data_IF_366765454841
#
_entry.id   IF_366765454841
#
_cell.length_a   1.000
_cell.length_b   1.000
_cell.length_c   1.000
_cell.angle_alpha   90.00
_cell.angle_beta   90.00
_cell.angle_gamma   90.00
#
_symmetry.space_group_name_H-M   'P 1'
#
loop_
_entity.id
_entity.type
_entity.pdbx_description
1 polymer ?
#
# COMPACT_ATOMS: atom_id res chain seq x y z
N UNK A 1 -13.56 28.33 -37.99
CA UNK A 1 -12.38 28.10 -38.84
C UNK A 1 -11.68 26.78 -37.97
N UNK A 2 -11.32 25.60 -38.18
CA UNK A 2 -10.66 24.59 -37.61
C UNK A 2 -9.55 24.56 -37.92
N UNK A 3 -8.67 24.85 -36.87
CA UNK A 3 -7.30 24.86 -37.44
C UNK A 3 -6.76 23.30 -37.61
N UNK A 4 -6.76 22.25 -38.24
CA UNK A 4 -5.93 20.92 -38.28
C UNK A 4 -5.01 20.81 -38.30
N UNK A 5 -4.78 19.95 -36.89
CA UNK A 5 -3.56 19.37 -36.46
C UNK A 5 -2.79 18.47 -37.74
N UNK A 6 -1.69 18.96 -37.57
CA UNK A 6 -0.44 18.63 -38.31
C UNK A 6 -0.51 17.07 -37.76
N UNK A 7 -0.15 16.13 -38.99
CA UNK A 7 -0.01 14.66 -38.18
C UNK A 7 1.48 14.30 -38.81
N UNK A 8 2.41 15.30 -38.88
CA UNK A 8 3.69 14.70 -39.54
C UNK A 8 4.77 14.91 -38.49
N UNK A 9 4.18 14.76 -37.12
CA UNK A 9 5.31 14.65 -36.16
C UNK A 9 5.88 13.06 -35.26
N UNK A 10 5.04 12.05 -35.85
CA UNK A 10 5.14 10.79 -35.64
C UNK A 10 5.47 9.85 -37.06
N UNK A 11 6.64 10.72 -37.72
CA UNK A 11 7.64 9.87 -38.61
C UNK A 11 9.51 10.03 -38.36
N UNK A 12 9.61 9.48 -36.86
CA UNK A 12 10.59 8.90 -36.81
C UNK A 12 11.05 7.76 -36.97
N UNK A 13 11.95 6.95 -37.96
CA UNK A 13 12.54 5.91 -38.65
C UNK A 13 13.79 5.96 -37.99
N UNK A 14 13.50 4.97 -36.70
CA UNK A 14 14.65 4.66 -36.52
C UNK A 14 15.34 3.04 -36.93
N UNK A 15 15.85 3.66 -37.75
CA UNK A 15 16.73 2.14 -38.20
C UNK A 15 18.08 2.07 -37.07
N UNK A 16 17.69 1.58 -35.90
CA UNK A 16 18.55 0.95 -34.75
C UNK A 16 18.55 -0.43 -35.09
N UNK A 17 19.24 -1.40 -35.90
CA UNK A 17 19.63 -2.75 -35.57
C UNK A 17 21.06 -2.48 -34.69
N UNK A 18 20.37 -2.95 -33.31
CA UNK A 18 20.79 -3.26 -32.23
C UNK A 18 21.13 -4.70 -32.47
N UNK A 19 22.25 -5.50 -32.35
CA UNK A 19 22.36 -6.60 -32.56
C UNK A 19 22.35 -7.45 -30.79
N UNK A 20 21.56 -6.80 -30.40
CA UNK A 20 21.37 -7.04 -28.52
C UNK A 20 21.07 -8.58 -28.37
N UNK A 21 21.85 -9.26 -28.45
CA UNK A 21 21.14 -10.67 -27.93
C UNK A 21 20.75 -10.64 -26.85
N UNK A 22 19.32 -10.53 -26.47
CA UNK A 22 18.50 -10.34 -24.76
C UNK A 22 19.09 -11.46 -24.12
N UNK A 23 19.55 -10.72 -23.32
CA UNK A 23 20.30 -11.47 -21.94
C UNK A 23 19.41 -12.91 -21.65
N UNK A 24 19.38 -13.96 -21.27
CA UNK A 24 18.58 -14.84 -21.13
C UNK A 24 18.09 -13.75 -19.60
N UNK A 25 16.16 -14.16 -19.96
CA UNK A 25 15.73 -13.70 -18.26
C UNK A 25 16.37 -14.79 -16.66
N UNK A 26 16.26 -13.65 -16.13
CA UNK A 26 16.97 -14.39 -14.75
C UNK A 26 15.61 -15.24 -14.56
N UNK A 27 15.37 -16.43 -14.06
CA UNK A 27 13.91 -16.83 -13.51
C UNK A 27 13.97 -17.62 -12.63
N UNK A 28 15.07 -17.36 -11.57
CA UNK A 28 15.40 -18.09 -9.55
C UNK A 28 15.49 -17.26 -9.31
N UNK A 29 14.89 -17.01 -7.87
CA UNK A 29 14.75 -16.18 -6.25
C UNK A 29 14.28 -17.00 -5.47
N UNK A 30 14.90 -16.33 -4.52
CA UNK A 30 13.97 -16.90 -3.05
C UNK A 30 12.17 -16.32 -2.82
N UNK A 31 11.81 -15.53 -3.35
CA UNK A 31 10.74 -15.24 -3.33
C UNK A 31 10.42 -14.23 -4.89
N UNK A 32 9.31 -15.36 -5.32
CA UNK A 32 8.42 -14.46 -6.59
C UNK A 32 7.33 -13.91 -6.09
N UNK A 33 6.83 -12.04 -6.76
CA UNK A 33 6.55 -11.68 -6.31
C UNK A 33 5.21 -11.48 -7.63
N UNK A 34 4.63 -11.47 -7.46
CA UNK A 34 2.97 -11.32 -8.55
C UNK A 34 2.58 -10.11 -8.44
N UNK A 35 2.48 -9.25 -9.06
CA UNK A 35 1.93 -7.97 -8.94
C UNK A 35 3.19 -6.51 -8.79
N UNK A 36 3.51 -5.67 -9.62
CA UNK A 36 3.74 -4.76 -9.30
C UNK A 36 3.26 -3.72 -8.73
N UNK A 37 2.26 -3.42 -8.24
CA UNK A 37 1.53 -2.51 -7.71
C UNK A 37 2.20 -1.90 -5.99
N UNK A 38 1.78 -1.37 -4.85
CA UNK A 38 1.86 -1.05 -3.80
C UNK A 38 2.69 -2.01 -2.96
N UNK A 39 1.26 -3.01 -2.53
CA UNK A 39 1.49 -4.01 -1.98
C UNK A 39 2.92 -4.74 -2.47
N UNK A 40 2.58 -4.89 -3.61
CA UNK A 40 3.72 -5.97 -4.10
C UNK A 40 4.87 -5.10 -3.93
N UNK A 41 5.15 -3.90 -4.58
CA UNK A 41 6.61 -3.29 -3.69
C UNK A 41 7.42 -2.90 -2.71
N UNK A 42 6.18 -3.09 -1.62
CA UNK A 42 6.63 -3.16 -0.36
C UNK A 42 6.98 -4.45 -0.14
N UNK A 43 6.48 -5.42 -0.80
CA UNK A 43 6.51 -6.98 -0.21
C UNK A 43 8.32 -6.83 -0.78
N UNK A 44 8.27 -7.05 -1.54
CA UNK A 44 9.60 -6.72 -2.48
C UNK A 44 10.67 -5.95 -1.63
N UNK A 45 10.63 -4.61 -1.47
CA UNK A 45 12.15 -3.98 -0.81
C UNK A 45 12.08 -4.64 0.49
N UNK A 46 10.79 -5.07 1.25
CA UNK A 46 11.22 -5.72 2.71
C UNK A 46 12.28 -7.22 1.96
N UNK A 47 11.64 -7.97 1.55
CA UNK A 47 12.14 -9.15 1.17
C UNK A 47 13.50 -9.00 0.61
N UNK A 48 14.45 -8.10 0.05
CA UNK A 48 15.34 -7.37 0.19
C UNK A 48 16.30 -7.26 0.59
N UNK A 49 15.56 -6.26 2.06
CA UNK A 49 16.09 -5.68 2.86
C UNK A 49 16.54 -6.73 3.93
N UNK A 50 16.25 -8.11 3.85
CA UNK A 50 16.21 -9.21 5.10
C UNK A 50 17.66 -10.35 3.82
N UNK A 51 18.24 -10.00 3.02
CA UNK A 51 18.43 -10.76 2.09
C UNK A 51 18.09 -11.63 0.97
N UNK A 52 16.99 -11.66 0.80
CA UNK A 52 16.33 -12.62 -0.31
C UNK A 52 16.40 -11.74 -2.07
N UNK A 53 17.18 -12.68 -2.80
CA UNK A 53 16.59 -12.52 -4.03
C UNK A 53 15.63 -12.24 -4.48
N UNK A 54 14.77 -11.50 -4.77
CA UNK A 54 13.67 -11.34 -5.37
C UNK A 54 13.39 -11.07 -6.77
N UNK A 55 12.32 -11.50 -7.47
CA UNK A 55 11.90 -11.60 -9.15
C UNK A 55 10.50 -10.97 -8.64
N UNK A 56 9.87 -9.60 -9.25
CA UNK A 56 8.61 -8.73 -9.53
C UNK A 56 8.18 -9.09 -10.84
N UNK A 57 7.38 -9.85 -10.82
CA UNK A 57 6.22 -9.78 -12.36
C UNK A 57 4.70 -9.50 -12.03
N UNK A 58 4.70 -8.24 -13.27
CA UNK A 58 4.13 -7.19 -13.29
C UNK A 58 3.21 -7.39 -15.00
N UNK A 59 2.17 -7.72 -15.43
CA UNK A 59 1.24 -7.80 -16.24
C UNK A 59 1.36 -6.36 -16.60
N UNK A 60 1.35 -5.31 -16.42
CA UNK A 60 1.56 -3.69 -17.06
C UNK A 60 2.86 -3.59 -17.80
N UNK A 61 2.89 -2.91 -18.36
CA UNK A 61 4.02 -2.28 -19.07
C UNK A 61 4.69 -1.23 -18.03
N UNK A 62 3.89 -0.89 -16.53
CA UNK A 62 4.72 0.02 -16.05
C UNK A 62 4.21 -0.05 -14.39
N UNK A 63 4.75 -0.05 -13.22
CA UNK A 63 4.68 -0.07 -12.12
C UNK A 63 3.87 0.26 -11.43
N UNK A 64 3.53 0.04 -10.57
CA UNK A 64 2.82 0.95 -9.18
C UNK A 64 1.17 0.56 -9.16
N UNK A 65 0.65 -0.14 -10.21
CA UNK A 65 -1.14 -1.06 -10.36
C UNK A 65 -1.59 0.77 -9.83
N UNK A 66 -3.14 0.49 -8.99
CA UNK A 66 -4.14 1.07 -8.94
C UNK A 66 -2.81 2.37 -7.83
N UNK A 67 -2.15 1.83 -7.08
CA UNK A 67 -1.39 3.01 -6.13
C UNK A 67 -1.23 3.84 -6.58
N UNK A 68 -0.03 4.07 -7.92
CA UNK A 68 0.29 5.11 -8.64
C UNK A 68 -0.59 6.13 -9.42
N UNK A 69 -2.25 5.46 -9.12
CA UNK A 69 -2.97 6.05 -10.18
C UNK A 69 -4.26 6.41 -8.89
N UNK A 70 -3.64 6.78 -7.14
CA UNK A 70 -4.85 7.04 -6.18
C UNK A 70 -3.87 8.28 -5.74
N UNK A 71 -4.77 9.21 -5.59
CA UNK A 71 -4.01 10.80 -5.19
C UNK A 71 -3.07 10.25 -3.96
N UNK A 72 -2.49 9.16 -3.60
CA UNK A 72 -1.61 8.96 -2.58
C UNK A 72 -1.60 9.00 -1.26
N UNK A 73 -3.26 9.84 -0.63
CA UNK A 73 -3.61 9.21 0.83
C UNK A 73 -3.37 8.02 1.15
N UNK A 74 -2.71 8.12 2.39
CA UNK A 74 -2.52 6.89 3.23
C UNK A 74 -3.28 7.01 4.61
N UNK A 75 -4.25 6.44 5.17
CA UNK A 75 -4.81 6.34 6.18
C UNK A 75 -4.16 5.62 7.22
N UNK A 76 -3.70 6.69 8.14
CA UNK A 76 -2.82 6.08 9.75
C UNK A 76 -2.97 7.43 10.61
N UNK A 77 -3.07 6.59 12.13
CA UNK A 77 -3.20 7.02 13.03
C UNK A 77 -1.64 8.38 13.22
N UNK A 78 -1.51 9.68 13.52
CA UNK A 78 -0.99 10.48 13.84
C UNK A 78 0.02 10.01 14.69
N UNK A 79 1.46 9.94 14.73
CA UNK A 79 2.14 9.49 15.89
C UNK A 79 2.51 10.48 17.32
N UNK A 80 1.77 12.06 16.59
CA UNK A 80 1.76 12.80 17.35
C UNK A 80 0.22 13.60 17.67
N UNK A 81 -0.38 13.08 18.34
CA UNK A 81 -2.22 13.15 18.37
C UNK A 81 -2.31 14.74 19.26
N UNK A 82 -1.63 14.50 20.17
CA UNK A 82 -1.73 15.90 21.15
C UNK A 82 -1.81 17.49 20.49
N UNK A 83 -0.78 17.58 19.35
CA UNK A 83 -0.64 18.46 18.15
C UNK A 83 -1.81 18.92 17.44
N UNK A 84 -2.99 17.70 17.12
CA UNK A 84 -4.13 18.12 15.86
C UNK A 84 -5.33 18.40 16.32
N UNK A 85 -5.95 17.65 17.55
CA UNK A 85 -7.08 18.28 17.97
C UNK A 85 -7.80 17.63 19.37
N UNK A 86 -8.05 19.14 19.55
CA UNK A 86 -8.75 18.45 21.50
C UNK A 86 -10.17 17.41 21.09
N UNK A 87 -10.12 17.05 22.29
CA UNK A 87 -11.19 16.11 22.46
C UNK A 87 -12.36 16.65 22.84
N UNK A 88 -13.21 16.95 22.23
CA UNK A 88 -14.52 17.67 21.97
C UNK A 88 -15.20 16.69 22.27
N UNK A 89 -16.95 16.94 22.46
CA UNK A 89 -17.68 16.21 22.43
C UNK A 89 -18.39 15.76 21.25
N UNK A 90 -18.15 16.73 20.32
CA UNK A 90 -18.52 15.60 18.94
C UNK A 90 -17.14 14.12 18.55
N UNK A 91 -16.46 14.67 19.13
CA UNK A 91 -15.28 13.23 19.09
C UNK A 91 -16.03 12.43 19.86
N UNK A 92 -16.44 13.02 21.09
CA UNK A 92 -16.90 11.94 22.29
C UNK A 92 -17.96 10.90 21.32
N UNK A 93 -18.94 11.47 21.20
CA UNK A 93 -20.20 11.31 20.46
C UNK A 93 -19.91 10.09 19.47
N UNK A 94 -19.06 10.18 18.83
CA UNK A 94 -18.41 9.13 17.38
C UNK A 94 -17.77 7.94 18.55
N UNK A 95 -17.01 8.38 19.22
CA UNK A 95 -16.25 6.75 19.71
C UNK A 95 -17.97 6.15 20.05
N UNK A 96 -18.58 6.96 21.16
CA UNK A 96 -19.66 6.47 21.32
C UNK A 96 -20.62 6.20 20.25
N UNK A 97 -21.15 6.45 19.63
CA UNK A 97 -21.28 5.84 18.46
C UNK A 97 -20.64 4.50 18.18
N UNK A 98 -19.62 4.15 17.67
CA UNK A 98 -18.93 2.93 17.27
C UNK A 98 -19.24 1.71 18.29
N UNK A 99 -18.62 2.81 19.83
CA UNK A 99 -18.78 0.98 21.13
C UNK A 99 -19.73 0.95 21.37
N UNK A 100 -21.15 2.09 21.03
CA UNK A 100 -22.34 0.99 20.98
C UNK A 100 -23.47 0.73 20.59
N UNK A 101 -23.04 0.71 18.96
CA UNK A 101 -23.42 -0.02 17.99
C UNK A 101 -24.08 -2.08 18.44
N UNK A 102 -24.99 -2.62 17.70
CA UNK A 102 -25.24 -3.65 17.36
C UNK A 102 -24.04 -4.31 17.23
N UNK A 103 -23.16 -5.05 17.84
CA UNK A 103 -21.55 -5.64 16.80
C UNK A 103 -21.74 -6.69 15.80
N UNK A 104 -21.65 -6.89 14.21
CA UNK A 104 -21.94 -7.98 13.82
C UNK A 104 -21.71 -9.47 13.76
N UNK A 105 -20.06 -9.15 15.09
CA UNK A 105 -19.61 -10.48 15.26
C UNK A 105 -19.05 -10.48 16.86
N UNK A 106 -18.70 -11.27 17.47
CA UNK A 106 -18.06 -11.09 19.25
C UNK A 106 -16.93 -10.88 18.33
N UNK A 107 -15.99 -10.79 17.58
CA UNK A 107 -14.89 -10.26 17.56
C UNK A 107 -14.54 -8.24 17.32
N UNK A 108 -16.30 -7.96 16.76
CA UNK A 108 -16.62 -6.66 16.91
C UNK A 108 -16.86 -6.34 18.48
N UNK A 109 -17.42 -6.80 19.02
CA UNK A 109 -17.91 -6.86 20.58
C UNK A 109 -16.96 -6.66 21.39
N UNK A 110 -15.39 -7.66 21.43
CA UNK A 110 -14.45 -7.99 22.46
C UNK A 110 -13.59 -6.31 21.75
N UNK A 111 -13.50 -5.82 20.27
CA UNK A 111 -13.50 -4.60 20.29
C UNK A 111 -14.14 -3.74 20.85
N UNK A 112 -15.21 -3.53 20.87
CA UNK A 112 -16.06 -2.09 21.34
C UNK A 112 -15.46 -2.30 22.70
N UNK A 113 -15.76 -2.88 23.71
CA UNK A 113 -14.58 -3.29 24.89
C UNK A 113 -13.64 -2.62 25.58
N UNK A 114 -12.87 -3.18 24.28
CA UNK A 114 -11.32 -2.63 24.20
C UNK A 114 -11.06 -1.32 23.85
N UNK A 115 -11.75 -0.43 23.25
CA UNK A 115 -11.77 0.96 22.80
C UNK A 115 -12.68 1.67 24.27
N UNK A 116 -14.19 1.05 24.94
CA UNK A 116 -14.00 1.75 26.06
C UNK A 116 -13.32 1.63 26.76
N UNK A 117 -12.43 1.09 27.23
CA UNK A 117 -11.44 0.83 28.38
C UNK A 117 -10.05 1.84 27.58
N UNK A 118 -9.75 1.71 26.56
CA UNK A 118 -8.58 2.67 26.40
C UNK A 118 -9.02 3.78 26.59
N UNK A 119 -10.64 4.58 26.24
CA UNK A 119 -11.11 5.82 26.29
C UNK A 119 -11.13 6.07 27.63
N UNK A 120 -11.98 5.44 28.66
CA UNK A 120 -11.65 5.47 30.06
C UNK A 120 -10.32 5.85 30.45
N UNK A 121 -9.34 5.06 29.92
CA UNK A 121 -7.50 5.10 30.80
C UNK A 121 -7.34 6.38 29.94
N UNK A 122 -7.74 6.81 28.95
CA UNK A 122 -7.54 8.39 28.49
C UNK A 122 -7.70 9.38 29.11
N UNK A 123 -9.28 9.24 29.70
CA UNK A 123 -9.36 10.06 30.45
C UNK A 123 -9.09 9.90 32.01
N UNK A 124 -8.79 9.18 32.54
CA UNK A 124 -8.07 8.90 33.63
C UNK A 124 -7.12 9.89 33.41
N UNK A 125 -6.01 10.16 32.51
CA UNK A 125 -4.56 10.07 32.59
C UNK A 125 -4.90 11.52 32.29
N UNK A 126 -6.26 12.58 32.26
CA UNK A 126 -6.45 13.94 31.86
C UNK A 126 -6.09 14.14 30.52
N UNK A 127 -6.12 13.38 29.58
CA UNK A 127 -5.24 13.96 28.08
C UNK A 127 -6.75 14.74 27.74
N UNK A 128 -6.34 15.95 26.93
CA UNK A 128 -7.00 16.77 26.73
C UNK A 128 -7.51 16.78 25.36
N UNK A 129 -6.39 15.66 24.11
CA UNK A 129 -6.30 15.71 22.44
C UNK A 129 -7.02 14.30 22.56
N UNK A 130 -7.20 14.71 20.83
CA UNK A 130 -8.15 13.62 20.29
C UNK A 130 -7.78 12.03 20.98
N UNK A 131 -8.66 11.49 20.75
CA UNK A 131 -8.16 9.61 21.54
C UNK A 131 -8.69 9.31 20.12
N UNK A 132 -7.51 8.31 19.78
CA UNK A 132 -7.55 7.34 19.17
C UNK A 132 -7.02 6.37 19.26
N UNK A 133 -7.32 5.57 18.20
CA UNK A 133 -6.78 4.03 18.89
C UNK A 133 -6.30 2.84 17.48
N UNK A 134 -5.85 1.76 17.14
CA UNK A 134 -5.86 1.16 16.06
C UNK A 134 -7.33 0.22 16.01
N UNK A 135 -7.86 0.07 17.32
CA UNK A 135 -9.08 -0.75 17.63
C UNK A 135 -9.96 0.14 17.60
N UNK A 136 -10.54 1.79 17.62
CA UNK A 136 -11.43 2.30 17.30
C UNK A 136 -11.18 2.46 15.58
N UNK A 137 -9.72 2.56 15.17
CA UNK A 137 -9.67 2.77 13.29
C UNK A 137 -10.52 1.34 13.14
N UNK A 138 -9.97 0.58 13.93
CA UNK A 138 -10.92 -0.91 13.26
C UNK A 138 -12.06 -0.86 13.02
N UNK A 139 -12.46 -0.68 14.37
CA UNK A 139 -14.10 -0.66 14.21
C UNK A 139 -14.80 0.12 13.52
N UNK A 140 -14.33 1.42 12.57
CA UNK A 140 -14.92 2.87 11.98
C UNK A 140 -14.60 1.95 10.41
N UNK A 141 -13.45 1.04 10.45
CA UNK A 141 -13.17 0.44 8.94
C UNK A 141 -14.46 -0.18 9.06
N UNK A 142 -14.45 -1.05 10.10
CA UNK A 142 -15.22 -2.56 9.59
C UNK A 142 -16.72 -2.10 9.68
N UNK A 143 -17.04 -0.89 10.43
CA UNK A 143 -18.51 -0.86 10.10
C UNK A 143 -19.07 0.11 8.48
N UNK A 144 -17.73 0.57 8.16
CA UNK A 144 -17.97 1.41 7.34
C UNK A 144 -17.52 0.63 5.61
N UNK A 145 -17.16 -0.54 6.26
CA UNK A 145 -17.35 -2.19 5.21
C UNK A 145 -18.70 -2.58 5.48
N UNK A 146 -19.90 -2.60 5.93
CA UNK A 146 -20.58 -2.89 6.31
C UNK A 146 -20.44 -4.68 7.16
N UNK A 147 -19.84 -4.42 7.73
CA UNK A 147 -19.27 -5.59 8.17
C UNK A 147 -18.72 -7.04 7.20
N UNK A 148 -18.48 -6.37 6.03
CA UNK A 148 -17.88 -7.77 5.25
C UNK A 148 -16.53 -8.16 4.93
N UNK A 149 -15.83 -7.12 5.83
CA UNK A 149 -14.50 -7.34 6.02
C UNK A 149 -14.03 -8.64 7.87
N UNK A 150 -13.15 -9.27 6.61
CA UNK A 150 -12.14 -9.87 8.42
C UNK A 150 -11.93 -8.82 9.26
N UNK A 151 -12.16 -8.82 10.37
CA UNK A 151 -12.21 -7.99 11.75
C UNK A 151 -9.89 -8.04 12.29
N UNK A 152 -9.89 -9.49 11.88
CA UNK A 152 -8.58 -9.87 12.19
C UNK A 152 -7.40 -8.91 11.30
N UNK A 153 -7.76 -9.38 9.90
CA UNK A 153 -6.97 -8.55 8.69
C UNK A 153 -7.00 -7.04 8.88
N UNK A 154 -8.28 -6.52 9.18
CA UNK A 154 -8.64 -4.79 9.49
C UNK A 154 -7.59 -4.32 10.40
N UNK A 155 -7.45 -4.96 11.89
CA UNK A 155 -7.06 -4.80 12.98
C UNK A 155 -5.56 -5.16 12.55
N UNK A 156 -5.17 -6.00 12.27
CA UNK A 156 -3.74 -5.95 11.67
C UNK A 156 -2.69 -4.98 10.46
N UNK A 157 -3.72 -4.36 9.36
CA UNK A 157 -3.92 -3.15 8.82
C UNK A 157 -3.54 -1.98 9.91
N UNK A 158 -5.10 -1.76 10.79
CA UNK A 158 -4.58 -0.62 11.45
C UNK A 158 -3.70 -0.37 12.54
N UNK A 159 -2.75 -1.47 13.10
CA UNK A 159 -2.24 -1.59 13.94
C UNK A 159 -0.67 -1.64 13.69
N UNK A 160 -0.53 -1.72 11.88
CA UNK A 160 0.35 -1.34 11.48
C UNK A 160 0.59 -0.11 10.76
N UNK A 161 -0.37 0.28 10.49
CA UNK A 161 -0.52 1.91 9.57
C UNK A 161 0.49 2.81 9.64
N UNK A 162 0.91 3.30 11.37
CA UNK A 162 1.54 3.93 11.39
C UNK A 162 3.46 3.82 11.08
N UNK A 163 3.61 2.33 11.73
CA UNK A 163 4.93 2.15 11.24
C UNK A 163 5.16 2.14 9.93
N UNK A 164 3.76 1.39 8.99
CA UNK A 164 4.39 1.38 7.56
C UNK A 164 4.23 2.29 6.55
N UNK A 165 3.61 3.80 7.42
CA UNK A 165 4.18 5.10 7.06
C UNK A 165 5.44 5.26 7.23
N UNK A 166 5.95 5.45 8.42
CA UNK A 166 7.21 5.37 9.22
C UNK A 166 8.40 5.41 7.80
N UNK A 167 7.68 3.83 7.79
CA UNK A 167 8.63 2.95 6.93
C UNK A 167 8.70 3.61 5.33
N UNK A 168 7.56 3.70 4.82
CA UNK A 168 7.79 4.50 3.52
C UNK A 168 8.51 6.01 3.87
N UNK A 169 8.58 6.93 4.47
CA UNK A 169 8.78 7.98 5.08
C UNK A 169 10.93 7.46 4.64
N UNK A 170 10.96 6.42 5.51
CA UNK A 170 12.52 5.92 5.29
C UNK A 170 13.26 5.51 3.83
N UNK A 171 12.11 4.95 3.27
CA UNK A 171 12.58 4.35 1.75
C UNK A 171 13.10 5.81 0.55
N UNK A 172 12.59 7.08 1.14
CA UNK A 172 12.86 7.67 0.12
C UNK A 172 12.86 9.22 0.25
N UNK A 173 13.45 10.47 -0.66
CA UNK A 173 13.18 11.30 0.00
C UNK A 173 11.77 12.53 0.24
N UNK A 174 10.87 11.76 0.65
CA UNK A 174 9.32 12.49 0.85
C UNK A 174 9.17 12.84 2.30
N UNK A 175 8.23 12.97 3.08
CA UNK A 175 7.66 13.65 3.98
C UNK A 175 6.28 13.52 3.84
N UNK A 176 5.66 13.63 5.07
CA UNK A 176 3.92 13.58 5.05
C UNK A 176 3.62 14.95 5.33
N UNK A 177 2.80 15.44 4.50
CA UNK A 177 2.10 16.54 5.02
C UNK A 177 0.63 16.04 5.57
N UNK A 178 1.24 16.30 7.53
CA UNK A 178 0.28 16.03 8.17
C UNK A 178 -1.38 16.97 8.27
N UNK A 179 -2.48 16.25 7.95
CA UNK A 179 -3.92 17.31 8.20
C UNK A 179 -3.33 18.30 8.93
N UNK A 180 -3.88 19.30 9.15
CA UNK A 180 -4.34 20.69 9.49
C UNK A 180 -5.48 20.38 10.36
N UNK A 181 -5.21 20.91 11.20
CA UNK A 181 -7.05 20.67 12.21
C UNK A 181 -8.09 20.91 11.81
N UNK A 182 -8.32 20.98 10.92
CA UNK A 182 -9.85 21.58 10.18
C UNK A 182 -10.21 20.58 8.93
N UNK A 183 -8.96 19.33 8.70
CA UNK A 183 -8.93 18.62 7.87
C UNK A 183 -9.46 17.08 7.81
N UNK A 184 -10.53 17.12 7.74
CA UNK A 184 -11.17 15.78 8.42
C UNK A 184 -11.28 15.04 7.13
N UNK A 185 -10.57 13.69 7.35
CA UNK A 185 -10.60 12.50 6.46
C UNK A 185 -12.62 12.39 6.27
N UNK A 186 -12.22 12.49 5.13
CA UNK A 186 -13.69 12.46 4.06
C UNK A 186 -14.41 10.78 4.17
N UNK A 187 -13.46 10.07 5.28
CA UNK A 187 -13.97 8.66 4.71
C UNK A 187 -14.50 8.30 5.70
N UNK A 188 -14.40 6.83 6.06
CA UNK A 188 -15.37 6.23 7.36
C UNK A 188 -14.09 6.93 8.81
N UNK A 189 -15.14 7.45 9.44
CA UNK A 189 -14.75 7.85 10.90
C UNK A 189 -15.21 8.97 11.22
N UNK A 190 -15.26 10.22 9.83
CA UNK A 190 -15.99 11.90 10.05
C UNK A 190 -14.40 12.21 10.22
N UNK A 191 -14.19 13.30 11.87
CA UNK A 191 -13.76 13.61 12.21
C UNK A 191 -11.65 13.25 12.65
N UNK A 192 -11.85 12.13 12.38
CA UNK A 192 -10.23 11.52 12.67
C UNK A 192 -9.04 12.13 11.29
N UNK A 193 -8.24 12.46 12.20
CA UNK A 193 -6.97 13.18 10.99
C UNK A 193 -6.12 12.41 10.62
N UNK A 194 -7.01 11.06 10.19
CA UNK A 194 -5.80 10.12 9.64
C UNK A 194 -5.12 10.72 7.99
N UNK A 195 -5.56 11.00 7.33
CA UNK A 195 -5.12 11.06 6.23
C UNK A 195 -4.03 11.95 6.11
N UNK A 196 -2.71 11.15 5.02
CA UNK A 196 -1.44 11.78 5.54
C UNK A 196 -1.12 11.86 3.67
N UNK A 197 -0.63 12.62 3.35
CA UNK A 197 -0.53 13.00 1.50
C UNK A 197 0.90 13.15 1.66
N UNK A 198 1.73 12.23 0.77
CA UNK A 198 2.96 12.45 0.12
C UNK A 198 3.45 14.05 -0.01
N UNK A 199 4.56 14.07 0.27
CA UNK A 199 4.83 15.65 0.26
C UNK A 199 6.80 15.35 -0.51
N UNK A 200 6.98 16.39 -1.23
CA UNK A 200 8.70 16.13 -1.25
C UNK A 200 9.20 16.63 0.39
N UNK A 201 10.83 16.39 0.33
CA UNK A 201 11.37 16.62 1.38
C UNK A 201 11.51 18.08 1.81
N UNK A 202 10.81 19.34 1.17
CA UNK A 202 10.30 20.52 1.92
C UNK A 202 9.08 20.66 2.62
N UNK A 203 8.35 19.18 2.54
CA UNK A 203 7.16 19.45 2.95
C UNK A 203 5.73 20.30 2.65
N UNK A 204 5.99 20.73 1.74
CA UNK A 204 4.68 21.37 0.83
C UNK A 204 4.64 21.30 -0.68
N UNK A 205 5.91 21.21 -1.55
CA UNK A 205 5.56 20.62 -2.99
C UNK A 205 4.65 18.91 -2.97
N UNK A 206 3.93 19.19 -3.82
CA UNK A 206 3.17 17.83 -4.29
C UNK A 206 4.46 16.44 -4.42
N UNK A 207 3.99 15.72 -4.42
CA UNK A 207 4.67 14.38 -4.96
C UNK A 207 3.54 13.49 -6.06
N UNK A 208 3.73 12.95 -6.93
CA UNK A 208 3.20 11.92 -7.60
C UNK A 208 3.14 10.63 -6.50
N UNK A 209 1.86 9.94 -6.80
CA UNK A 209 2.03 8.08 -5.88
C UNK A 209 2.88 7.57 -6.04
N UNK A 210 3.23 7.61 -7.50
CA UNK A 210 4.38 6.87 -8.39
C UNK A 210 5.82 6.91 -7.50
N UNK A 211 6.08 8.08 -7.75
CA UNK A 211 7.14 8.73 -7.23
C UNK A 211 8.20 8.76 -5.36
N UNK A 212 6.78 9.24 -4.88
CA UNK A 212 6.75 9.04 -3.69
C UNK A 212 6.72 7.10 -2.79
N UNK A 213 5.75 6.53 -4.10
CA UNK A 213 6.15 4.94 -3.06
C UNK A 213 6.92 4.01 -4.40
N UNK A 214 6.51 4.39 -5.43
CA UNK A 214 6.94 2.93 -6.29
C UNK A 214 8.47 3.07 -6.92
N UNK A 215 8.63 4.48 -7.25
CA UNK A 215 9.94 4.55 -7.86
C UNK A 215 11.05 3.88 -6.91
N UNK A 216 11.06 4.72 -5.66
CA UNK A 216 12.07 4.04 -4.75
C UNK A 216 12.27 2.84 -4.42
N UNK A 217 11.35 2.19 -4.07
CA UNK A 217 11.12 0.78 -3.83
C UNK A 217 11.56 0.15 -5.20
N UNK A 218 11.18 0.56 -6.32
CA UNK A 218 11.94 -0.27 -7.46
C UNK A 218 13.31 -0.24 -7.75
N UNK A 219 13.92 1.07 -7.34
CA UNK A 219 15.27 1.55 -7.44
C UNK A 219 16.00 0.55 -5.96
N UNK A 220 15.16 0.37 -5.01
CA UNK A 220 15.65 -0.06 -4.15
C UNK A 220 16.02 -1.66 -4.54
N UNK A 221 15.01 -2.02 -4.81
CA UNK A 221 15.01 -4.04 -5.73
C UNK A 221 15.73 -3.99 -6.42
N UNK A 222 16.28 -2.85 -7.39
CA UNK A 222 17.08 -3.47 -8.58
C UNK A 222 18.80 -2.91 -7.59
N UNK A 223 18.24 -2.44 -7.34
CA UNK A 223 20.26 -1.86 -6.16
C UNK A 223 20.59 -3.54 -6.10
N UNK A 224 19.73 -3.97 -4.56
CA UNK A 224 19.87 -5.32 -4.21
C UNK A 224 20.41 -6.57 -5.10
N UNK A 225 20.42 -6.11 -6.52
CA UNK A 225 20.67 -7.07 -7.82
C UNK A 225 19.70 -8.51 -8.04
N UNK A 226 17.93 -7.52 -7.54
CA UNK A 226 16.93 -8.39 -7.61
C UNK A 226 16.29 -7.86 -9.25
N UNK A 227 15.44 -8.24 -9.83
CA UNK A 227 14.67 -7.98 -11.41
C UNK A 227 13.66 -7.80 -11.17
N UNK A 228 12.99 -6.74 -11.92
CA UNK A 228 11.51 -6.71 -11.69
C UNK A 228 11.03 -6.74 -13.40
N UNK A 229 10.26 -7.90 -13.64
CA UNK A 229 9.86 -7.89 -15.03
C UNK A 229 8.43 -7.14 -15.20
N UNK A 230 7.95 -5.95 -16.01
CA UNK A 230 6.93 -5.64 -16.74
C UNK A 230 6.14 -6.27 -17.95
N UNK A 231 5.18 -6.30 -18.20
CA UNK A 231 4.75 -6.95 -19.20
C UNK A 231 4.47 -8.12 -19.11
N UNK A 232 5.08 -8.81 -18.06
CA UNK A 232 5.02 -10.23 -17.78
C UNK A 232 3.60 -10.67 -17.13
N UNK A 233 3.16 -11.43 -17.90
CA UNK A 233 1.34 -11.70 -17.05
C UNK A 233 1.88 -13.09 -16.13
N UNK A 234 1.81 -13.10 -15.30
CA UNK A 234 1.25 -14.61 -14.65
C UNK A 234 0.09 -15.46 -14.91
N UNK A 235 0.07 -16.90 -15.28
CA UNK A 235 -1.16 -17.37 -15.26
C UNK A 235 -1.76 -18.70 -14.48
N UNK A 236 -0.45 -18.93 -13.84
CA UNK A 236 -0.76 -20.08 -12.99
C UNK A 236 0.36 -20.08 -11.91
N UNK A 237 0.19 -20.81 -10.76
CA UNK A 237 1.02 -21.28 -9.47
C UNK A 237 1.45 -22.69 -9.71
N UNK A 238 2.76 -23.13 -9.44
CA UNK A 238 3.36 -24.73 -10.06
C UNK A 238 3.41 -24.70 -8.17
N UNK A 239 2.94 -25.94 -8.43
CA UNK A 239 3.00 -27.01 -7.05
C UNK A 239 4.04 -28.04 -7.79
N UNK A 240 4.66 -28.36 -6.37
CA UNK A 240 5.30 -30.06 -6.72
C UNK A 240 4.31 -31.22 -6.11
N UNK A 241 4.40 -32.58 -6.24
CA UNK A 241 3.19 -33.09 -6.14
C UNK A 241 3.07 -33.44 -4.06
N UNK A 242 3.41 -32.79 -3.38
CA UNK A 242 3.30 -32.87 -1.95
C UNK A 242 2.20 -31.49 -2.17
N UNK A 243 2.17 -30.15 -3.27
CA UNK A 243 1.21 -29.53 -3.13
C UNK A 243 2.06 -28.01 -2.48
N UNK A 244 3.37 -27.94 -2.40
CA UNK A 244 3.93 -27.12 -2.23
C UNK A 244 4.22 -26.23 -3.69
N UNK A 245 4.38 -24.72 -3.27
CA UNK A 245 4.53 -23.90 -4.25
C UNK A 245 5.76 -23.99 -4.68
N UNK A 246 6.11 -24.16 -5.94
CA UNK A 246 7.88 -24.09 -6.43
C UNK A 246 8.03 -22.99 -7.48
N UNK A 247 6.97 -22.16 -8.02
CA UNK A 247 6.45 -21.20 -8.43
C UNK A 247 6.00 -20.95 -9.78
N UNK A 248 5.82 -19.91 -10.82
CA UNK A 248 4.72 -19.31 -11.46
C UNK A 248 5.09 -19.76 -13.02
N UNK A 249 3.97 -20.01 -13.51
CA UNK A 249 4.41 -19.76 -15.27
C UNK A 249 3.33 -18.06 -15.64
N UNK A 250 4.13 -17.56 -16.53
CA UNK A 250 4.11 -16.37 -17.04
C UNK A 250 4.18 -16.37 -18.32
N UNK A 251 3.28 -15.62 -19.39
CA UNK A 251 3.36 -14.64 -20.36
C UNK A 251 4.05 -13.49 -20.65
N UNK A 252 4.94 -13.02 -21.79
CA UNK A 252 5.04 -12.32 -22.12
C UNK A 252 4.25 -11.47 -23.11
N UNK A 253 4.24 -10.06 -23.15
CA UNK A 253 3.54 -9.50 -24.38
C UNK A 253 3.55 -10.38 -26.17
N UNK A 254 4.24 -11.23 -26.07
CA UNK A 254 4.39 -12.01 -27.28
C UNK A 254 3.38 -13.24 -26.94
N UNK A 255 2.94 -13.40 -25.93
CA UNK A 255 2.54 -14.67 -25.56
C UNK A 255 3.17 -15.85 -25.65
N UNK A 256 4.85 -15.42 -25.48
CA UNK A 256 5.78 -16.42 -25.21
C UNK A 256 5.58 -17.15 -23.72
N UNK A 257 5.71 -18.19 -23.49
CA UNK A 257 5.53 -19.04 -22.02
C UNK A 257 7.11 -18.27 -21.35
N UNK A 258 6.86 -18.50 -20.07
CA UNK A 258 8.04 -18.50 -19.31
C UNK A 258 8.30 -19.42 -17.87
N UNK A 259 8.53 -19.95 -17.17
CA UNK A 259 8.48 -20.39 -15.58
C UNK A 259 9.58 -20.06 -14.80
N UNK A 260 9.06 -19.46 -13.52
CA UNK A 260 9.84 -18.38 -12.61
C UNK A 260 9.91 -19.65 -11.83
N UNK A 261 11.31 -20.29 -11.39
CA UNK A 261 11.31 -21.18 -9.76
C UNK A 261 11.74 -20.22 -8.56
N UNK A 262 10.95 -20.09 -7.39
CA UNK A 262 11.39 -20.06 -6.16
C UNK A 262 10.93 -20.49 -4.73
N UNK A 263 11.11 -20.74 -4.06
CA UNK A 263 11.23 -20.51 -2.54
C UNK A 263 9.45 -20.30 -2.03
N UNK A 264 9.17 -19.29 -2.57
CA UNK A 264 8.22 -18.83 -1.86
C UNK A 264 7.25 -17.95 -2.92
N UNK A 265 6.20 -17.87 -2.99
CA UNK A 265 5.09 -16.95 -3.83
C UNK A 265 4.30 -16.05 -2.95
N UNK A 266 4.57 -14.67 -3.41
CA UNK A 266 3.83 -13.08 -2.77
C UNK A 266 3.06 -12.95 -3.72
N UNK A 267 1.35 -13.85 -3.84
CA UNK A 267 0.67 -12.75 -4.81
C UNK A 267 0.02 -11.55 -3.67
N UNK A 268 0.11 -10.31 -4.84
CA UNK A 268 -0.02 -9.27 -4.76
C UNK A 268 -1.12 -8.27 -6.72
N UNK A 269 -1.36 -9.10 -6.63
CA UNK A 269 -1.98 -8.86 -8.08
C UNK A 269 -3.12 -7.65 -7.69
N UNK A 270 -3.85 -7.01 -6.81
CA UNK A 270 -4.86 -6.49 -6.65
C UNK A 270 -6.06 -7.13 -6.52
N UNK A 271 -7.53 -6.17 -6.08
CA UNK A 271 -8.61 -6.71 -6.58
C UNK A 271 -9.65 -5.51 -7.22
#
# INVERSE_FOLDING_TARGET
KQAGADASFFKKKTDAKSSDKALPLETQADVIIVGGGGAGMVAAATAVERGAKVIVLEKMAMLGGNTARSEGNMSAMDPNPEKLLDMTQAVRDIVTKYTSMKPCSKAVADLQETVKKQLAAHDAAGKKYIFDSPELFALQTIEGGDCHSDPKLVLTMTQNATAAMNWLESQSDMTWFHVPRHWIDVGIGGLYPRGQWPRQADGKTPISTYDAYIAPLAKKVKAAGSTIYTSMKVTEIERDPSGRVTGVKAVDVKGAPHIFSGKNVILAAGG
#
